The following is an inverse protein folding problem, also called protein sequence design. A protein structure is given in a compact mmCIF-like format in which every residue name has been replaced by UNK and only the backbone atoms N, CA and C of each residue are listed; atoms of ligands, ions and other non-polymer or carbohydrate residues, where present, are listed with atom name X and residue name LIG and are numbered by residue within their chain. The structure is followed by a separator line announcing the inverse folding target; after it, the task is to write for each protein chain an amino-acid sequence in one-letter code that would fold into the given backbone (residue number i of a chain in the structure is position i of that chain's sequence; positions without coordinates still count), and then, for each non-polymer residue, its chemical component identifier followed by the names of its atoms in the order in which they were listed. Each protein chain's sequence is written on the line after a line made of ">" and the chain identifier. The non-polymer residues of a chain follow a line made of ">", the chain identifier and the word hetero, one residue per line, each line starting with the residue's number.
data_IF_251872986609
#
_entry.id   IF_251872986609
#
_cell.length_a   1.000
_cell.length_b   1.000
_cell.length_c   1.000
_cell.angle_alpha   90.00
_cell.angle_beta   90.00
_cell.angle_gamma   90.00
#
_symmetry.space_group_name_H-M   'P 1'
#
loop_
_entity.id
_entity.type
_entity.pdbx_description
1 polymer ?
#
# COMPACT_ATOMS: atom_id res chain seq x y z
N UNK A 1 -20.42 -25.07 43.69
CA UNK A 1 -18.83 -25.50 43.10
C UNK A 1 -18.25 -26.69 43.84
N UNK A 2 -18.29 -26.75 45.30
CA UNK A 2 -18.01 -27.96 45.94
C UNK A 2 -17.99 -29.01 45.90
N UNK A 3 -19.42 -29.78 45.50
CA UNK A 3 -19.51 -31.13 44.60
C UNK A 3 -19.28 -31.40 43.59
N UNK A 4 -18.31 -30.27 42.80
CA UNK A 4 -18.00 -30.38 41.41
C UNK A 4 -16.21 -30.91 40.94
N UNK A 5 -15.47 -30.34 42.43
CA UNK A 5 -14.47 -30.24 42.65
C UNK A 5 -14.26 -31.88 42.82
N UNK A 6 -14.87 -32.47 43.72
CA UNK A 6 -14.85 -33.92 43.89
C UNK A 6 -15.49 -34.73 42.86
N UNK A 7 -16.14 -34.49 41.75
CA UNK A 7 -16.21 -34.81 40.55
C UNK A 7 -15.01 -35.86 39.51
N UNK A 8 -14.48 -36.89 39.60
CA UNK A 8 -13.80 -37.31 38.27
C UNK A 8 -13.64 -36.71 37.34
N UNK A 9 -12.79 -36.83 36.68
CA UNK A 9 -12.57 -36.66 35.34
C UNK A 9 -12.58 -37.62 34.49
N UNK A 10 -12.78 -37.55 32.71
CA UNK A 10 -12.70 -38.59 32.47
C UNK A 10 -11.26 -39.54 32.64
N UNK A 11 -9.88 -39.22 33.07
CA UNK A 11 -8.56 -39.49 33.67
C UNK A 11 -9.05 -40.02 35.45
N UNK A 12 -10.32 -39.85 36.11
CA UNK A 12 -10.47 -40.40 37.83
C UNK A 12 -9.40 -39.30 38.42
N UNK A 13 -8.42 -38.38 37.80
CA UNK A 13 -8.36 -37.07 38.44
C UNK A 13 -9.30 -36.03 38.89
N UNK A 14 -9.47 -35.51 40.48
CA UNK A 14 -9.81 -34.74 40.83
C UNK A 14 -10.23 -33.44 40.00
N UNK A 15 -11.40 -32.25 39.69
CA UNK A 15 -11.18 -31.35 38.71
C UNK A 15 -10.38 -30.26 39.78
N UNK A 16 -9.24 -29.72 38.79
CA UNK A 16 -8.50 -28.40 39.18
C UNK A 16 -9.56 -27.23 39.59
N UNK A 17 -9.47 -26.61 40.79
CA UNK A 17 -10.25 -25.69 41.13
C UNK A 17 -10.39 -24.44 39.45
N UNK A 18 -9.38 -24.33 38.98
CA UNK A 18 -9.84 -23.32 38.07
C UNK A 18 -10.21 -24.18 36.64
N UNK A 19 -9.96 -25.29 36.65
CA UNK A 19 -11.43 -25.80 35.40
C UNK A 19 -12.38 -25.78 36.04
N UNK A 20 -13.32 -25.99 37.29
CA UNK A 20 -14.58 -25.72 38.11
C UNK A 20 -14.74 -24.64 37.91
N UNK A 21 -13.96 -23.58 38.07
CA UNK A 21 -13.99 -21.69 37.92
C UNK A 21 -14.86 -21.92 36.55
N UNK A 22 -13.59 -22.44 35.67
CA UNK A 22 -13.96 -21.94 34.12
C UNK A 22 -15.70 -22.65 33.62
N UNK A 23 -16.13 -24.05 33.92
CA UNK A 23 -17.08 -24.56 33.81
C UNK A 23 -17.95 -24.15 34.02
N UNK A 24 -17.95 -23.52 35.10
CA UNK A 24 -19.50 -22.74 35.96
C UNK A 24 -19.18 -21.75 35.48
N UNK A 25 -18.67 -20.21 35.68
CA UNK A 25 -18.53 -19.47 34.59
C UNK A 25 -18.99 -19.37 33.37
N UNK A 26 -18.46 -20.50 32.13
CA UNK A 26 -19.21 -20.74 31.21
C UNK A 26 -20.30 -20.61 31.00
N UNK A 27 -20.66 -22.25 31.92
CA UNK A 27 -22.21 -22.27 32.36
C UNK A 27 -23.27 -21.16 32.27
N UNK A 28 -22.45 -20.35 33.43
CA UNK A 28 -23.74 -19.39 34.07
C UNK A 28 -23.62 -18.11 33.06
N UNK A 29 -22.71 -17.88 32.16
CA UNK A 29 -22.44 -16.27 31.59
C UNK A 29 -23.15 -16.75 29.81
N UNK A 30 -23.20 -18.05 29.58
CA UNK A 30 -23.78 -18.46 28.00
C UNK A 30 -25.61 -17.93 28.40
N UNK A 31 -26.12 -17.82 29.63
CA UNK A 31 -27.69 -18.06 29.84
C UNK A 31 -27.72 -17.04 30.94
N UNK A 32 -27.29 -15.60 31.35
CA UNK A 32 -26.92 -14.93 32.15
C UNK A 32 -28.62 -14.37 32.20
N UNK A 33 -29.29 -14.89 33.18
CA UNK A 33 -30.82 -14.41 33.33
C UNK A 33 -30.64 -12.40 33.50
N UNK A 34 -29.97 -11.98 34.32
CA UNK A 34 -29.89 -11.13 34.90
C UNK A 34 -29.21 -9.88 33.30
N UNK A 35 -28.13 -10.71 32.66
CA UNK A 35 -27.77 -9.29 31.60
C UNK A 35 -29.04 -9.64 30.33
N UNK A 36 -29.60 -10.68 30.13
CA UNK A 36 -31.05 -10.61 29.40
C UNK A 36 -32.32 -9.84 29.65
N UNK A 37 -32.23 -10.07 31.17
CA UNK A 37 -33.66 -9.36 31.55
C UNK A 37 -33.08 -7.30 32.08
N UNK A 38 -31.81 -6.97 31.84
CA UNK A 38 -31.25 -5.67 31.95
C UNK A 38 -31.21 -5.23 30.15
N UNK A 39 -31.60 -5.93 29.29
CA UNK A 39 -31.44 -5.51 27.94
C UNK A 39 -29.95 -5.92 27.14
N UNK A 40 -29.04 -6.12 28.20
CA UNK A 40 -27.57 -6.83 27.83
C UNK A 40 -27.75 -8.48 26.68
N UNK A 41 -28.09 -8.01 25.13
CA UNK A 41 -27.75 -9.43 24.92
C UNK A 41 -26.43 -9.43 24.93
N UNK A 42 -25.86 -10.89 25.43
CA UNK A 42 -24.68 -10.63 24.58
C UNK A 42 -24.21 -11.64 23.25
N UNK A 43 -24.14 -10.86 22.69
CA UNK A 43 -23.97 -10.61 21.25
C UNK A 43 -22.54 -11.28 21.04
N UNK A 44 -22.55 -12.80 20.11
CA UNK A 44 -21.80 -13.41 19.86
C UNK A 44 -20.49 -12.76 19.12
N UNK A 45 -19.48 -12.34 19.69
CA UNK A 45 -18.28 -11.95 19.44
C UNK A 45 -17.49 -12.75 18.17
N UNK A 46 -18.29 -13.14 17.35
CA UNK A 46 -18.13 -13.98 15.94
C UNK A 46 -18.04 -13.25 14.89
N UNK A 47 -19.17 -12.31 15.08
CA UNK A 47 -19.96 -11.57 13.87
C UNK A 47 -18.84 -10.32 13.91
N UNK A 48 -18.25 -10.11 14.75
CA UNK A 48 -17.35 -8.86 14.66
C UNK A 48 -15.78 -9.51 13.71
N UNK A 49 -15.32 -10.27 14.01
CA UNK A 49 -14.07 -11.12 13.65
C UNK A 49 -14.79 -11.49 12.15
N UNK A 50 -16.03 -11.98 11.62
CA UNK A 50 -16.13 -12.33 10.06
C UNK A 50 -15.86 -10.51 9.30
N UNK A 51 -16.62 -9.52 10.23
CA UNK A 51 -17.38 -8.48 9.58
C UNK A 51 -15.22 -7.85 9.38
N UNK A 52 -14.31 -7.75 10.55
CA UNK A 52 -13.49 -7.15 10.26
C UNK A 52 -12.16 -7.72 9.15
N UNK A 53 -12.62 -8.92 9.02
CA UNK A 53 -11.83 -10.50 8.21
C UNK A 53 -12.44 -9.60 6.76
N UNK A 54 -13.70 -9.37 6.50
CA UNK A 54 -14.39 -8.93 5.02
C UNK A 54 -13.75 -7.65 4.78
N UNK A 55 -13.77 -6.68 5.78
CA UNK A 55 -12.73 -5.44 5.53
C UNK A 55 -11.65 -5.26 5.18
N UNK A 56 -10.70 -6.21 5.87
CA UNK A 56 -9.40 -6.81 5.77
C UNK A 56 -9.57 -7.00 3.89
N UNK A 57 -9.62 -8.04 3.68
CA UNK A 57 -9.84 -8.53 2.04
C UNK A 57 -10.37 -7.48 1.33
N UNK A 58 -11.39 -6.77 1.50
CA UNK A 58 -11.76 -5.80 0.73
C UNK A 58 -10.42 -4.51 0.92
N UNK A 59 -9.68 -4.41 1.66
CA UNK A 59 -8.68 -3.12 1.76
C UNK A 59 -7.65 -3.76 0.99
N UNK A 60 -7.27 -4.90 1.45
CA UNK A 60 -6.16 -5.80 0.64
C UNK A 60 -6.15 -5.73 -1.18
N UNK A 61 -7.45 -6.45 -1.20
CA UNK A 61 -7.75 -5.66 -3.12
C UNK A 61 -7.41 -4.24 -3.39
N UNK A 62 -8.38 -3.67 -2.64
CA UNK A 62 -7.87 -1.95 -3.02
C UNK A 62 -6.27 -1.35 -3.10
N UNK A 63 -5.29 -2.12 -2.21
CA UNK A 63 -4.45 -1.94 -2.04
C UNK A 63 -3.31 -2.01 -2.88
N UNK A 64 -3.36 -3.59 -3.49
CA UNK A 64 -3.36 -4.14 -4.65
C UNK A 64 -3.44 -3.40 -6.04
N UNK A 65 -4.80 -2.25 -6.28
CA UNK A 65 -5.09 -1.39 -7.38
C UNK A 65 -4.29 -0.52 -6.94
N UNK A 66 -4.16 0.05 -5.91
CA UNK A 66 -3.68 1.17 -5.86
C UNK A 66 -2.27 1.29 -6.35
N UNK A 67 -1.49 0.00 -5.46
CA UNK A 67 0.11 -0.35 -6.15
C UNK A 67 0.08 -0.37 -7.27
N UNK A 68 -0.43 -1.23 -8.66
CA UNK A 68 -0.52 -1.18 -9.87
C UNK A 68 -0.64 0.09 -10.33
N UNK A 69 -1.60 1.18 -9.85
CA UNK A 69 -1.98 2.30 -10.46
C UNK A 69 -0.30 3.32 -10.32
N UNK A 70 0.31 3.09 -9.30
CA UNK A 70 1.15 3.62 -9.04
C UNK A 70 2.73 3.34 -9.37
N UNK A 71 2.59 2.05 -9.76
CA UNK A 71 3.88 1.41 -10.39
C UNK A 71 3.43 1.72 -11.39
N UNK A 72 2.41 1.44 -12.83
CA UNK A 72 1.98 2.50 -14.05
C UNK A 72 2.51 3.87 -14.06
N UNK A 73 2.23 4.83 -13.17
CA UNK A 73 2.44 5.87 -13.34
C UNK A 73 3.97 6.22 -13.17
N UNK A 74 4.39 5.20 -12.41
CA UNK A 74 6.36 5.50 -12.53
C UNK A 74 7.21 5.15 -13.91
N UNK A 75 6.43 4.14 -14.02
CA UNK A 75 6.93 3.98 -15.58
C UNK A 75 6.46 4.79 -16.62
N UNK A 76 4.95 5.31 -16.77
CA UNK A 76 4.74 6.57 -17.57
C UNK A 76 6.10 7.35 -17.76
N UNK A 77 6.20 8.31 -15.79
CA UNK A 77 6.72 9.49 -15.51
C UNK A 77 8.68 9.38 -16.16
N UNK A 78 9.23 7.93 -15.98
CA UNK A 78 10.04 7.55 -16.11
C UNK A 78 10.64 7.66 -17.99
N UNK A 79 9.67 7.18 -19.08
CA UNK A 79 9.19 7.04 -20.09
C UNK A 79 9.20 8.48 -20.69
N UNK A 80 8.63 9.59 -19.97
CA UNK A 80 8.19 11.00 -20.39
C UNK A 80 9.37 11.80 -20.00
N UNK A 81 10.43 11.49 -18.86
CA UNK A 81 11.42 12.21 -18.09
C UNK A 81 12.68 11.76 -19.04
N UNK A 82 13.05 10.65 -19.96
CA UNK A 82 14.00 10.06 -20.71
C UNK A 82 13.32 10.73 -22.22
N UNK A 83 12.25 10.88 -22.62
CA UNK A 83 12.18 11.43 -23.90
C UNK A 83 12.00 12.83 -24.05
N UNK A 84 12.00 13.83 -22.46
CA UNK A 84 12.53 14.84 -22.37
C UNK A 84 13.95 15.48 -22.78
N UNK A 85 14.60 14.45 -21.73
CA UNK A 85 15.97 14.65 -21.84
C UNK A 85 16.70 14.74 -23.75
N UNK A 86 16.44 13.26 -23.64
CA UNK A 86 16.38 12.91 -25.28
C UNK A 86 16.48 14.46 -26.19
N UNK A 87 14.89 14.74 -26.28
CA UNK A 87 14.49 15.59 -27.05
C UNK A 87 15.13 17.14 -26.59
N UNK A 88 15.68 17.44 -25.36
CA UNK A 88 16.41 18.64 -25.15
C UNK A 88 17.85 18.46 -25.66
N UNK A 89 18.73 17.21 -25.68
CA UNK A 89 19.83 16.69 -25.60
C UNK A 89 19.94 17.49 -27.72
N UNK A 90 18.71 16.70 -27.84
CA UNK A 90 18.90 16.82 -29.79
C UNK A 90 19.03 18.15 -29.93
N UNK A 91 17.72 18.77 -29.25
CA UNK A 91 17.75 20.44 -29.75
C UNK A 91 18.99 21.35 -29.44
N UNK A 92 19.27 20.59 -28.46
CA UNK A 92 21.15 21.66 -28.07
C UNK A 92 22.26 21.42 -28.77
N UNK A 93 22.19 20.25 -29.55
CA UNK A 93 23.07 19.93 -30.65
C UNK A 93 22.79 20.39 -31.90
N UNK A 94 21.39 20.29 -32.38
CA UNK A 94 20.95 21.04 -33.07
C UNK A 94 21.53 22.58 -33.37
N UNK A 95 21.23 23.25 -32.51
CA UNK A 95 21.44 24.55 -32.39
C UNK A 95 23.16 24.88 -32.36
N UNK A 96 24.11 24.23 -31.63
CA UNK A 96 25.35 24.24 -31.61
C UNK A 96 25.75 24.11 -33.18
N UNK A 97 25.54 22.90 -33.87
CA UNK A 97 25.68 23.10 -34.99
C UNK A 97 25.26 24.20 -36.36
N UNK A 98 24.07 24.81 -35.77
CA UNK A 98 23.28 25.78 -36.62
C UNK A 98 24.50 27.12 -35.98
N UNK A 99 24.60 27.32 -34.96
CA UNK A 99 25.32 28.55 -34.73
C UNK A 99 26.80 28.74 -35.29
N UNK A 100 27.22 27.25 -35.24
CA UNK A 100 28.67 27.28 -36.07
C UNK A 100 28.79 27.25 -37.29
N UNK A 101 27.88 26.72 -38.26
CA UNK A 101 27.36 26.75 -40.03
C UNK A 101 27.33 28.65 -40.16
N UNK A 102 26.39 29.12 -38.86
CA UNK A 102 26.14 30.45 -39.07
C UNK A 102 27.66 31.22 -38.91
N UNK A 103 28.59 31.21 -37.93
CA UNK A 103 30.29 31.22 -37.82
C UNK A 103 30.97 31.32 -38.87
N UNK A 104 30.99 29.95 -39.71
CA UNK A 104 31.51 29.27 -41.02
C UNK A 104 30.95 30.44 -42.31
N UNK A 105 30.00 30.44 -42.50
CA UNK A 105 29.13 31.42 -43.49
C UNK A 105 29.84 33.27 -43.01
N UNK A 106 29.61 33.97 -42.07
CA UNK A 106 29.86 35.13 -41.75
C UNK A 106 31.58 35.30 -42.01
N UNK A 107 32.74 34.11 -41.69
CA UNK A 107 34.10 34.50 -41.65
C UNK A 107 33.96 34.05 -43.06
N UNK A 108 33.43 33.28 -43.99
CA UNK A 108 33.59 33.37 -45.39
C UNK A 108 33.18 34.40 -45.78
N UNK A 109 32.25 35.32 -45.88
CA UNK A 109 31.19 36.74 -46.46
C UNK A 109 32.50 37.92 -45.70
N UNK A 110 33.28 37.59 -44.79
CA UNK A 110 34.56 38.59 -44.34
C UNK A 110 35.37 38.58 -45.36
N UNK A 111 35.86 37.18 -45.46
CA UNK A 111 36.99 36.92 -45.68
C UNK A 111 36.68 37.55 -47.42
N UNK A 112 35.82 37.04 -48.34
CA UNK A 112 35.65 37.68 -49.80
C UNK A 112 35.21 38.96 -49.78
N UNK A 113 35.01 39.63 -48.81
CA UNK A 113 34.48 41.56 -48.91
C UNK A 113 36.33 41.94 -48.44
N UNK A 114 36.84 41.46 -47.97
CA UNK A 114 38.25 41.22 -47.87
C UNK A 114 39.25 41.34 -48.71
N UNK A 115 39.11 40.33 -50.13
CA UNK A 115 39.48 39.77 -51.15
C UNK A 115 39.51 41.05 -51.83
N UNK A 116 37.94 41.40 -52.39
CA UNK A 116 37.18 42.61 -53.01
C UNK A 116 38.11 44.19 -52.63
N UNK A 117 38.34 44.48 -51.49
CA UNK A 117 38.64 45.23 -51.19
C UNK A 117 40.33 45.89 -51.45
N UNK A 118 41.13 44.86 -51.70
CA UNK A 118 42.59 44.44 -51.94
C UNK A 118 42.85 44.61 -53.35
N UNK A 119 41.67 44.76 -54.54
CA UNK A 119 42.36 44.90 -55.78
C UNK A 119 41.65 46.30 -56.20
#
# INVERSE_FOLDING_TARGET
>A
MENQLAAPTEDGQPKSATQVVHVVLHQNTKTNHFLMNVGIQIAKRRTTLQYVQAELEVEKRTNSELRLIVNNQHEEMDGLSKQVQETEQTRIKDQEENQKKLAELFCHAKMDKAEHMVV
#
